data_IF_176521519990
#
_entry.id   IF_176521519990
#
_cell.length_a   1.000
_cell.length_b   1.000
_cell.length_c   1.000
_cell.angle_alpha   90.00
_cell.angle_beta   90.00
_cell.angle_gamma   90.00
#
_symmetry.space_group_name_H-M   'P 1'
#
loop_
_entity.id
_entity.type
_entity.pdbx_description
1 polymer ?
#
# COMPACT_ATOMS: atom_id res chain seq x y z
N UNK A 1 -14.94 -72.88 -6.86
CA UNK A 1 -13.71 -72.23 -7.90
C UNK A 1 -12.68 -73.15 -7.96
N UNK A 2 -12.47 -72.98 -9.55
CA UNK A 2 -11.08 -73.63 -10.07
C UNK A 2 -9.81 -73.44 -10.14
N UNK A 3 -8.86 -73.90 -10.09
CA UNK A 3 -7.71 -73.41 -9.77
C UNK A 3 -7.40 -71.56 -10.71
N UNK A 4 -8.01 -71.97 -12.07
CA UNK A 4 -7.93 -70.99 -13.24
C UNK A 4 -8.37 -69.31 -12.44
N UNK A 5 -9.72 -70.06 -11.96
CA UNK A 5 -10.49 -68.84 -10.98
C UNK A 5 -9.96 -68.21 -10.33
N UNK A 6 -8.79 -68.93 -9.31
CA UNK A 6 -8.39 -67.96 -7.73
C UNK A 6 -7.10 -67.65 -8.94
N UNK A 7 -6.34 -68.22 -9.45
CA UNK A 7 -5.15 -67.31 -10.29
C UNK A 7 -5.57 -66.04 -10.98
N UNK A 8 -6.47 -65.92 -11.92
CA UNK A 8 -7.50 -64.63 -12.29
C UNK A 8 -7.49 -63.80 -11.11
N UNK A 9 -8.28 -64.16 -10.54
CA UNK A 9 -8.43 -62.90 -9.76
C UNK A 9 -7.35 -62.66 -8.38
N UNK A 10 -6.12 -63.01 -8.71
CA UNK A 10 -5.24 -62.59 -7.82
C UNK A 10 -4.42 -61.71 -8.72
N UNK A 11 -4.34 -62.13 -9.66
CA UNK A 11 -3.98 -61.49 -11.03
C UNK A 11 -4.24 -59.98 -11.32
N UNK A 12 -5.64 -59.76 -10.61
CA UNK A 12 -6.67 -58.85 -10.61
C UNK A 12 -6.42 -57.50 -9.54
N UNK A 13 -6.09 -58.31 -8.51
CA UNK A 13 -5.84 -57.89 -7.26
C UNK A 13 -4.44 -57.00 -7.19
N UNK A 14 -3.27 -57.89 -7.98
CA UNK A 14 -1.97 -57.27 -8.20
C UNK A 14 -1.91 -55.58 -8.70
N UNK A 15 -3.30 -55.91 -10.32
CA UNK A 15 -3.37 -54.88 -11.12
C UNK A 15 -3.70 -53.86 -10.16
N UNK A 16 -4.67 -53.78 -9.19
CA UNK A 16 -6.08 -52.76 -8.70
C UNK A 16 -4.95 -52.22 -7.84
N UNK A 17 -3.88 -52.90 -7.08
CA UNK A 17 -2.93 -52.69 -6.14
C UNK A 17 -1.60 -51.22 -6.86
N UNK A 18 -0.83 -51.90 -8.00
CA UNK A 18 -0.37 -51.38 -8.75
C UNK A 18 -0.72 -49.81 -9.14
N UNK A 19 -2.61 -49.95 -9.61
CA UNK A 19 -2.93 -48.83 -10.11
C UNK A 19 -3.47 -47.85 -8.97
N UNK A 20 -3.82 -48.24 -7.97
CA UNK A 20 -4.25 -47.45 -6.76
C UNK A 20 -2.75 -47.06 -6.18
N UNK A 21 -1.66 -47.92 -6.10
CA UNK A 21 -0.72 -46.98 -5.68
C UNK A 21 0.10 -46.02 -6.53
N UNK A 22 0.27 -46.86 -8.12
CA UNK A 22 0.57 -45.65 -8.80
C UNK A 22 -0.17 -43.90 -8.96
N UNK A 23 -1.20 -44.16 -8.62
CA UNK A 23 -2.39 -43.15 -8.70
C UNK A 23 -2.33 -41.95 -7.26
N UNK A 24 -2.18 -43.25 -5.91
CA UNK A 24 -2.03 -42.27 -4.96
C UNK A 24 -0.03 -41.14 -5.18
N UNK A 25 0.88 -42.34 -5.17
CA UNK A 25 2.49 -41.87 -5.83
C UNK A 25 1.99 -40.77 -6.53
N UNK A 26 1.17 -40.53 -7.33
CA UNK A 26 1.10 -39.10 -8.45
C UNK A 26 0.62 -38.70 -8.06
N UNK A 27 -0.46 -38.77 -7.25
CA UNK A 27 -1.47 -37.68 -6.63
C UNK A 27 -0.50 -36.93 -5.02
N UNK A 28 -0.02 -37.64 -4.54
CA UNK A 28 0.63 -37.23 -3.22
C UNK A 28 2.28 -36.56 -3.78
N UNK A 29 2.92 -36.77 -5.08
CA UNK A 29 4.05 -35.80 -5.35
C UNK A 29 3.06 -34.86 -5.94
N UNK A 30 1.94 -34.48 -6.73
CA UNK A 30 1.56 -33.60 -6.72
C UNK A 30 0.95 -32.58 -6.08
N UNK A 31 0.64 -33.19 -4.79
CA UNK A 31 -0.12 -32.29 -3.56
C UNK A 31 0.97 -31.83 -3.32
N UNK A 32 1.83 -32.31 -2.85
CA UNK A 32 3.28 -31.72 -2.26
C UNK A 32 3.87 -30.76 -2.95
N UNK A 33 3.74 -30.91 -4.24
CA UNK A 33 4.67 -29.57 -4.92
C UNK A 33 3.73 -28.65 -5.14
N UNK A 34 2.08 -28.81 -4.85
CA UNK A 34 1.54 -28.21 -4.89
C UNK A 34 1.63 -26.49 -3.83
N UNK A 35 1.32 -27.35 -2.86
CA UNK A 35 1.76 -26.57 -1.71
C UNK A 35 3.03 -26.23 -1.25
N UNK A 36 4.07 -26.86 -1.88
CA UNK A 36 5.11 -26.25 -1.98
C UNK A 36 5.41 -24.62 -2.44
N UNK A 37 4.71 -24.67 -3.59
CA UNK A 37 4.51 -23.25 -4.97
C UNK A 37 3.81 -22.36 -4.14
N UNK A 38 2.74 -22.75 -3.22
CA UNK A 38 1.26 -21.57 -2.39
C UNK A 38 2.77 -21.28 -1.77
N UNK A 39 3.59 -22.38 -0.99
CA UNK A 39 4.16 -21.29 0.38
C UNK A 39 5.28 -20.07 0.05
N UNK A 40 5.70 -20.85 -1.63
CA UNK A 40 7.25 -20.28 -2.10
C UNK A 40 6.61 -18.58 -2.65
N UNK A 41 5.15 -18.85 -3.21
CA UNK A 41 4.67 -17.62 -3.55
C UNK A 41 4.06 -16.58 -2.12
N UNK A 42 3.46 -17.32 -1.44
CA UNK A 42 3.63 -16.12 -0.20
C UNK A 42 4.45 -16.09 0.31
N UNK A 43 5.97 -16.64 0.75
CA UNK A 43 6.98 -16.25 1.08
C UNK A 43 7.29 -14.89 -0.19
N UNK A 44 7.55 -14.99 -1.21
CA UNK A 44 8.19 -13.65 -2.15
C UNK A 44 7.00 -12.78 -1.66
N UNK A 45 6.02 -12.96 -1.56
CA UNK A 45 4.96 -11.37 -1.70
C UNK A 45 5.63 -11.13 -0.24
N UNK A 46 5.55 -12.17 0.71
CA UNK A 46 5.93 -11.69 2.18
C UNK A 46 7.25 -10.48 1.86
N UNK A 47 8.12 -10.81 1.23
CA UNK A 47 9.24 -10.27 1.30
C UNK A 47 9.14 -8.76 0.18
N UNK A 48 8.39 -8.96 -0.66
CA UNK A 48 7.95 -8.02 -1.31
C UNK A 48 7.17 -6.63 -0.43
N UNK A 49 6.18 -7.16 0.68
CA UNK A 49 6.12 -6.95 1.24
C UNK A 49 6.50 -5.78 2.62
N UNK A 50 7.72 -6.65 3.03
CA UNK A 50 8.94 -6.24 4.09
C UNK A 50 9.44 -5.14 3.67
N UNK A 51 9.71 -5.15 2.10
CA UNK A 51 10.82 -4.35 1.52
C UNK A 51 9.54 -3.01 1.25
N UNK A 52 8.49 -2.77 0.87
CA UNK A 52 7.87 -1.88 0.98
C UNK A 52 7.30 -1.09 2.34
N UNK A 53 7.53 -2.03 3.49
CA UNK A 53 7.43 -1.72 4.59
C UNK A 53 8.17 -1.26 5.01
N UNK A 54 9.62 -1.43 5.05
CA UNK A 54 11.38 -0.78 5.03
C UNK A 54 11.31 0.47 4.25
N UNK A 55 11.13 0.53 3.14
CA UNK A 55 11.71 1.71 2.32
C UNK A 55 10.80 2.63 2.51
N UNK A 56 9.35 2.63 2.72
CA UNK A 56 8.58 3.55 2.98
C UNK A 56 7.76 3.96 4.04
N UNK A 57 7.40 2.09 4.89
CA UNK A 57 6.70 2.80 6.35
C UNK A 57 7.52 2.89 7.43
N UNK A 58 9.09 2.54 7.38
CA UNK A 58 10.09 2.57 8.57
C UNK A 58 10.97 3.89 8.14
N UNK A 59 11.29 4.05 6.97
CA UNK A 59 12.10 5.61 6.74
C UNK A 59 11.60 7.08 6.58
N UNK A 60 10.58 7.01 6.34
CA UNK A 60 9.64 7.92 6.53
C UNK A 60 8.92 8.23 7.45
N UNK A 61 8.11 7.67 8.78
CA UNK A 61 7.80 8.09 9.75
C UNK A 61 9.13 9.26 10.84
N UNK A 62 10.15 8.27 10.57
CA UNK A 62 11.37 8.04 11.37
C UNK A 62 11.76 9.47 10.70
N UNK A 63 12.04 9.96 9.51
CA UNK A 63 12.57 11.04 8.87
C UNK A 63 11.70 12.64 9.21
N UNK A 64 10.35 12.08 9.21
CA UNK A 64 9.19 13.26 9.89
C UNK A 64 9.10 13.59 10.93
N UNK A 65 9.80 12.58 11.49
CA UNK A 65 9.43 13.03 13.30
C UNK A 65 10.78 13.27 13.70
N UNK A 66 12.09 13.10 13.07
CA UNK A 66 13.24 13.84 13.15
C UNK A 66 13.06 15.39 12.58
N UNK A 67 12.24 15.75 11.81
CA UNK A 67 12.12 16.94 11.09
C UNK A 67 11.24 17.42 12.14
N UNK A 68 10.20 17.01 12.37
CA UNK A 68 9.36 17.86 13.78
C UNK A 68 9.93 18.04 14.82
N UNK A 69 10.88 17.85 15.66
CA UNK A 69 11.59 17.66 16.29
C UNK A 69 13.34 18.70 16.31
N UNK A 70 13.36 19.81 14.62
CA UNK A 70 14.18 20.51 14.84
C UNK A 70 13.85 21.17 15.84
N UNK A 71 14.74 22.06 16.21
CA UNK A 71 14.65 23.33 17.16
C UNK A 71 14.66 24.76 16.33
N UNK A 72 15.06 24.78 14.91
CA UNK A 72 14.86 25.79 13.91
C UNK A 72 13.24 25.93 13.71
N UNK A 73 12.50 24.68 13.53
CA UNK A 73 11.12 24.80 12.94
C UNK A 73 10.33 25.25 14.54
N UNK A 74 10.92 24.69 15.22
CA UNK A 74 10.09 25.29 16.89
C UNK A 74 10.38 26.42 16.52
N UNK A 75 11.17 27.46 16.72
CA UNK A 75 11.16 28.98 17.02
C UNK A 75 11.08 29.32 15.61
N UNK A 76 10.29 28.91 14.21
CA UNK A 76 10.22 29.70 13.30
C UNK A 76 8.40 29.77 13.38
N UNK A 77 7.88 28.42 13.93
CA UNK A 77 6.71 28.61 14.44
C UNK A 77 6.15 29.63 15.87
N UNK A 78 7.14 29.85 16.66
CA UNK A 78 7.03 30.32 17.81
C UNK A 78 7.13 32.22 17.07
N UNK A 79 8.28 32.35 17.15
CA UNK A 79 8.10 33.78 16.51
C UNK A 79 7.20 34.52 15.38
N UNK A 80 6.31 33.09 14.65
CA UNK A 80 4.95 34.00 13.41
C UNK A 80 5.69 34.22 12.61
N UNK A 81 7.38 34.29 12.32
CA UNK A 81 7.87 34.74 10.85
C UNK A 81 7.36 34.39 9.82
N UNK A 82 7.15 35.20 8.51
CA UNK A 82 6.58 35.19 7.57
C UNK A 82 7.61 33.90 6.48
N UNK A 83 9.12 33.87 7.03
CA UNK A 83 10.07 33.72 6.15
C UNK A 83 11.02 32.95 6.98
N UNK A 84 11.99 31.80 6.93
CA UNK A 84 13.25 31.64 7.76
C UNK A 84 13.75 30.68 7.12
N UNK A 85 14.94 31.41 6.30
CA UNK A 85 16.06 30.24 5.37
C UNK A 85 16.63 29.16 5.40
N UNK A 86 17.06 29.33 7.48
CA UNK A 86 16.92 27.87 7.57
C UNK A 86 16.17 27.19 7.35
N UNK A 87 14.77 27.22 7.45
CA UNK A 87 14.15 26.11 7.48
C UNK A 87 13.77 25.95 6.10
N UNK A 88 13.92 27.14 5.38
CA UNK A 88 13.48 26.49 4.01
C UNK A 88 14.68 26.29 3.40
N UNK A 89 15.87 25.88 3.55
CA UNK A 89 17.10 24.85 3.73
C UNK A 89 17.02 23.82 3.95
N UNK A 90 16.25 23.85 5.30
CA UNK A 90 16.22 22.32 5.87
C UNK A 90 14.75 21.26 4.73
N UNK A 91 13.90 21.84 4.90
CA UNK A 91 12.92 21.65 4.01
C UNK A 91 13.38 21.13 2.17
N UNK A 92 13.94 21.97 1.74
CA UNK A 92 15.25 21.77 0.14
C UNK A 92 15.93 20.26 0.77
N UNK A 93 16.63 20.73 1.64
CA UNK A 93 17.72 19.26 1.99
C UNK A 93 16.55 18.03 2.07
N UNK A 94 15.86 18.24 2.90
CA UNK A 94 14.98 16.50 2.93
C UNK A 94 14.26 16.38 1.62
N UNK A 95 13.83 17.40 0.71
CA UNK A 95 13.20 16.94 -0.56
C UNK A 95 14.19 16.21 -1.06
N UNK A 96 15.01 16.95 -1.68
CA UNK A 96 16.52 16.62 -1.93
C UNK A 96 16.98 15.24 -2.31
N UNK A 97 17.16 14.94 -0.80
CA UNK A 97 18.23 13.80 -0.28
C UNK A 97 17.17 12.55 -0.12
N UNK A 98 16.15 12.76 -0.07
CA UNK A 98 15.30 11.56 0.15
C UNK A 98 14.50 11.50 -0.65
N UNK A 99 14.21 12.21 -1.75
CA UNK A 99 13.45 12.60 -3.43
C UNK A 99 12.16 12.32 -2.84
N UNK A 100 11.95 13.12 -2.05
CA UNK A 100 10.22 13.69 -1.96
C UNK A 100 9.46 14.07 -2.55
N UNK A 101 8.12 14.01 -3.15
CA UNK A 101 7.43 14.88 -3.58
C UNK A 101 7.47 16.21 -3.11
N UNK A 102 7.20 16.61 -1.70
CA UNK A 102 7.10 17.77 -0.58
C UNK A 102 7.28 17.82 0.54
N UNK A 103 8.04 18.61 1.03
CA UNK A 103 8.40 18.74 2.54
C UNK A 103 7.88 20.08 3.20
N UNK A 104 6.99 20.27 4.16
CA UNK A 104 6.07 21.50 4.49
C UNK A 104 6.08 21.67 6.38
N UNK A 105 5.77 22.66 6.48
CA UNK A 105 5.06 22.53 7.99
C UNK A 105 3.62 23.79 7.85
N UNK A 106 3.25 22.62 8.79
CA UNK A 106 1.89 23.39 9.41
C UNK A 106 1.70 23.97 10.50
N UNK A 107 1.20 25.01 10.65
CA UNK A 107 0.66 25.93 12.38
C UNK A 107 -0.48 25.11 12.76
N UNK A 108 -0.69 25.71 14.00
CA UNK A 108 -2.01 25.27 14.88
C UNK A 108 -3.37 25.05 14.01
N UNK A 109 -3.70 26.05 13.31
CA UNK A 109 -4.44 26.33 12.09
C UNK A 109 -4.83 25.40 10.75
N UNK A 110 -3.74 24.32 10.62
CA UNK A 110 -3.68 24.04 9.30
C UNK A 110 -2.91 24.66 8.37
N UNK A 111 -2.36 26.08 8.80
CA UNK A 111 -2.11 26.69 7.42
C UNK A 111 -0.44 26.25 6.90
N UNK A 112 -0.37 26.10 5.94
CA UNK A 112 1.24 25.84 5.78
C UNK A 112 2.11 27.34 5.63
N UNK A 113 2.83 27.05 6.64
CA UNK A 113 4.00 28.71 6.69
C UNK A 113 5.45 28.22 5.87
N UNK A 114 5.91 27.71 6.09
CA UNK A 114 7.12 26.88 5.10
C UNK A 114 6.48 25.70 4.23
N UNK A 115 7.14 25.57 3.08
CA UNK A 115 7.19 24.18 2.36
C UNK A 115 7.91 23.97 0.88
N UNK A 116 8.53 23.31 0.64
CA UNK A 116 9.30 22.80 -0.15
C UNK A 116 8.79 22.06 -1.29
N UNK A 117 8.61 22.47 -2.46
CA UNK A 117 7.46 21.10 -3.20
C UNK A 117 8.23 21.11 -4.65
N UNK A 118 8.43 19.95 -5.67
CA UNK A 118 8.77 19.79 -7.17
C UNK A 118 8.12 20.10 -8.04
N UNK A 119 6.54 20.46 -7.49
CA UNK A 119 5.85 21.27 -8.57
C UNK A 119 6.14 22.62 -8.35
N UNK A 120 6.28 23.68 -9.61
CA UNK A 120 6.84 24.58 -9.41
C UNK A 120 5.79 25.85 -8.81
N UNK A 121 4.91 25.12 -7.85
CA UNK A 121 3.46 25.52 -7.13
C UNK A 121 3.32 25.67 -5.51
N UNK A 122 3.62 26.83 -4.92
CA UNK A 122 3.88 27.02 -3.85
C UNK A 122 2.37 26.57 -2.76
N UNK A 123 2.92 26.45 -2.24
CA UNK A 123 1.28 25.34 -1.33
C UNK A 123 1.26 26.69 -0.18
N UNK A 124 2.13 27.64 0.02
CA UNK A 124 2.41 28.64 1.41
C UNK A 124 1.24 29.42 1.43
N UNK A 125 0.58 29.41 2.81
CA UNK A 125 -0.90 30.13 2.96
C UNK A 125 -2.16 29.12 3.08
N UNK A 126 -2.06 28.23 2.40
CA UNK A 126 -3.16 26.70 2.27
C UNK A 126 -3.65 26.38 3.19
N UNK A 127 -4.70 26.32 3.79
CA UNK A 127 -5.21 25.45 4.75
C UNK A 127 -5.64 24.31 4.46
N UNK A 128 -4.63 23.32 5.53
CA UNK A 128 -5.23 21.58 5.07
C UNK A 128 -5.48 21.56 6.78
N UNK A 129 -6.31 22.06 7.21
CA UNK A 129 -6.80 21.58 8.62
C UNK A 129 -7.90 20.07 8.98
N UNK A 130 -8.42 19.99 7.48
CA UNK A 130 -9.66 19.49 7.23
C UNK A 130 -8.94 17.92 6.67
N UNK A 131 -7.51 17.91 6.26
CA UNK A 131 -6.49 16.38 5.76
C UNK A 131 -7.06 15.62 7.39
N UNK A 132 -6.51 14.48 6.77
CA UNK A 132 -6.73 13.24 7.75
C UNK A 132 -5.49 13.28 8.41
N UNK A 133 -4.21 13.39 7.77
CA UNK A 133 -3.01 13.48 8.25
C UNK A 133 -2.39 14.62 9.32
N UNK A 134 -3.17 15.48 8.89
CA UNK A 134 -2.94 16.79 9.98
C UNK A 134 -3.94 16.38 11.10
N UNK A 135 -5.27 16.52 11.40
CA UNK A 135 -6.27 15.86 12.76
C UNK A 135 -5.26 14.49 13.13
N UNK A 136 -4.80 13.52 13.02
CA UNK A 136 -4.16 12.77 13.67
C UNK A 136 -3.02 13.68 14.19
N UNK A 137 -2.23 13.87 13.57
CA UNK A 137 -0.53 14.30 13.97
C UNK A 137 -0.94 15.61 14.81
N UNK A 138 -1.93 16.57 14.85
CA UNK A 138 -2.07 17.59 15.83
C UNK A 138 -2.68 17.01 16.85
N UNK A 139 -3.12 15.73 17.04
CA UNK A 139 -3.60 15.16 18.44
C UNK A 139 -2.61 14.54 18.94
N UNK A 140 -1.00 14.33 18.46
CA UNK A 140 -0.27 13.94 18.75
C UNK A 140 0.13 12.33 18.27
N UNK A 141 -0.80 11.77 17.21
CA UNK A 141 -0.19 10.75 16.54
C UNK A 141 0.30 10.66 15.16
N UNK A 142 1.51 10.30 15.19
CA UNK A 142 2.30 10.16 13.68
C UNK A 142 1.33 9.44 12.86
N UNK A 143 1.29 9.98 11.44
CA UNK A 143 0.59 9.29 10.82
C UNK A 143 0.89 8.68 9.39
N UNK A 144 0.58 7.76 8.33
CA UNK A 144 0.87 7.86 7.14
C UNK A 144 -0.48 7.86 6.26
N UNK A 145 -0.59 8.28 5.15
CA UNK A 145 -2.02 8.49 4.78
C UNK A 145 -1.84 8.46 3.13
N UNK A 146 -2.18 8.21 2.17
CA UNK A 146 -2.63 7.61 1.27
C UNK A 146 -4.02 8.79 1.07
N UNK A 147 -3.08 9.31 -0.41
CA UNK A 147 -4.41 10.71 -0.85
C UNK A 147 -3.91 11.16 -2.35
N UNK A 148 -4.56 11.74 -3.19
CA UNK A 148 -4.51 12.07 -4.37
C UNK A 148 -3.92 13.86 -3.61
N UNK A 149 -3.04 14.67 -4.26
CA UNK A 149 -2.81 15.84 -4.52
C UNK A 149 -3.98 16.53 -5.05
N UNK A 150 -4.20 17.92 -3.99
CA UNK A 150 -5.37 18.47 -4.65
C UNK A 150 -4.62 19.68 -5.63
N UNK A 151 -3.63 19.81 -5.63
CA UNK A 151 -2.51 20.95 -6.78
C UNK A 151 -1.72 20.28 -7.70
N UNK A 152 -1.22 19.24 -7.04
CA UNK A 152 -0.55 18.62 -7.96
C UNK A 152 -1.45 17.38 -8.89
N UNK A 153 -2.67 16.84 -8.48
CA UNK A 153 -3.05 15.50 -9.13
C UNK A 153 -2.57 14.74 -8.89
N UNK A 154 -1.40 14.41 -8.18
CA UNK A 154 -0.62 13.16 -8.55
C UNK A 154 -0.86 12.47 -6.82
N UNK A 155 -0.91 11.09 -6.86
CA UNK A 155 -0.85 10.30 -5.43
C UNK A 155 0.36 10.78 -4.86
N UNK A 156 0.15 10.10 -3.59
CA UNK A 156 1.30 9.90 -2.71
C UNK A 156 0.97 9.68 -1.32
N UNK A 157 1.99 9.17 -0.82
CA UNK A 157 1.93 8.98 0.78
C UNK A 157 2.06 10.17 1.75
N UNK A 158 1.33 10.35 3.04
CA UNK A 158 1.16 11.78 3.37
C UNK A 158 1.75 10.91 4.79
N UNK A 159 3.43 11.55 5.14
CA UNK A 159 3.34 11.14 6.36
C UNK A 159 3.83 13.09 7.16
N UNK A 160 3.37 12.42 8.35
CA UNK A 160 3.11 13.53 9.76
C UNK A 160 3.52 13.44 10.43
N UNK A 161 4.16 14.33 11.38
CA UNK A 161 4.06 14.35 13.00
C UNK A 161 4.02 15.47 13.85
N UNK A 162 3.77 15.44 14.81
CA UNK A 162 3.43 16.80 15.55
C UNK A 162 4.56 17.60 16.04
N UNK A 163 4.85 18.74 15.62
CA UNK A 163 5.20 19.56 16.20
C UNK A 163 5.07 19.72 17.57
N UNK A 164 6.34 19.86 18.21
CA UNK A 164 5.89 20.40 19.87
C UNK A 164 6.51 21.40 20.24
N UNK A 165 6.61 21.75 21.93
CA UNK A 165 7.38 22.94 22.02
C UNK A 165 6.21 22.70 23.49
N UNK A 166 7.31 22.54 24.52
CA UNK A 166 6.97 22.98 26.25
C UNK A 166 5.66 21.68 25.91
N UNK A 167 5.78 20.53 25.40
CA UNK A 167 4.82 19.87 25.57
C UNK A 167 3.40 20.11 25.03
N UNK A 168 3.24 21.46 24.28
CA UNK A 168 2.06 21.53 23.23
C UNK A 168 2.47 21.54 22.13
N UNK A 169 1.21 20.77 21.22
CA UNK A 169 1.21 20.67 19.93
C UNK A 169 1.31 22.20 19.28
N UNK A 170 2.15 23.27 18.43
CA UNK A 170 2.32 23.94 18.22
C UNK A 170 2.24 23.92 16.90
N UNK A 171 1.99 22.76 15.68
CA UNK A 171 2.09 22.16 14.28
C UNK A 171 2.27 21.20 14.02
N UNK A 172 2.45 20.99 12.65
CA UNK A 172 2.86 19.32 12.34
C UNK A 172 3.48 19.71 10.86
N UNK A 173 4.71 18.93 11.09
CA UNK A 173 5.60 18.92 10.04
C UNK A 173 5.35 17.33 8.78
N UNK A 174 5.20 17.93 7.69
CA UNK A 174 4.70 16.88 6.89
C UNK A 174 5.49 16.70 5.65
N UNK A 175 5.31 15.25 5.17
CA UNK A 175 6.24 14.58 4.42
C UNK A 175 5.34 14.13 3.33
N UNK A 176 5.63 14.45 1.97
CA UNK A 176 4.73 13.62 0.71
C UNK A 176 5.92 13.07 0.20
N UNK A 177 5.80 11.65 -0.10
CA UNK A 177 6.49 10.49 -0.71
C UNK A 177 5.33 10.16 -2.42
N UNK A 178 6.40 10.62 -2.88
CA UNK A 178 5.36 9.86 -4.19
C UNK A 178 5.48 8.75 -4.87
N UNK A 179 4.87 8.05 -5.71
CA UNK A 179 4.83 6.25 -6.08
C UNK A 179 5.96 6.35 -6.94
N UNK A 180 6.72 6.44 -6.99
CA UNK A 180 8.13 6.16 -8.10
C UNK A 180 8.71 4.61 -6.89
N UNK A 181 9.05 4.87 -6.69
CA UNK A 181 9.82 3.76 -5.47
C UNK A 181 8.96 2.72 -5.23
N UNK A 182 7.68 3.10 -5.36
CA UNK A 182 6.74 2.06 -5.18
C UNK A 182 6.49 0.89 -5.97
N UNK A 183 6.10 2.27 -7.09
CA UNK A 183 5.94 1.31 -8.66
C UNK A 183 6.90 1.16 -9.25
N UNK A 184 7.99 1.44 -8.75
CA UNK A 184 9.42 0.22 -9.25
C UNK A 184 9.89 -1.11 -8.56
N UNK A 185 9.10 -1.39 -7.19
CA UNK A 185 9.00 -2.34 -6.23
C UNK A 185 7.94 -3.54 -7.20
N UNK A 186 6.82 -3.18 -7.21
CA UNK A 186 5.75 -3.32 -7.81
C UNK A 186 6.25 -3.97 -9.05
N UNK A 187 6.28 -3.10 -10.12
CA UNK A 187 6.89 -3.69 -11.00
C UNK A 187 8.21 -4.81 -11.69
N UNK A 188 9.20 -4.76 -10.48
CA UNK A 188 9.60 -5.98 -10.75
C UNK A 188 8.88 -7.14 -10.62
N UNK A 189 7.70 -7.40 -9.93
CA UNK A 189 7.01 -8.66 -10.23
C UNK A 189 6.45 -8.85 -11.62
N UNK A 190 7.07 -10.12 -11.44
CA UNK A 190 6.42 -10.60 -13.03
C UNK A 190 4.66 -11.12 -13.18
N UNK A 191 4.58 -11.34 -11.46
CA UNK A 191 2.64 -11.91 -11.58
C UNK A 191 1.82 -10.02 -11.23
N UNK A 192 1.00 -9.87 -11.84
CA UNK A 192 -0.05 -8.87 -11.60
C UNK A 192 -0.24 -8.99 -9.89
N UNK A 193 -0.07 -7.36 -9.44
CA UNK A 193 0.73 -7.47 -8.10
C UNK A 193 -0.48 -5.71 -8.02
N UNK A 194 -0.64 -5.63 -6.84
CA UNK A 194 -1.45 -4.29 -6.69
C UNK A 194 -1.04 -4.33 -4.94
N UNK A 195 -1.28 -2.80 -4.21
CA UNK A 195 -0.88 -2.48 -3.16
C UNK A 195 -2.44 -2.09 -2.90
N UNK A 196 -3.10 -2.41 -1.86
CA UNK A 196 -4.55 -2.39 -2.06
C UNK A 196 -4.81 -1.23 -0.50
N UNK A 197 -5.91 -0.01 -0.24
CA UNK A 197 -5.64 0.66 0.60
C UNK A 197 -6.70 0.48 1.41
N UNK A 198 -7.07 0.73 2.59
CA UNK A 198 -8.05 -0.07 4.15
C UNK A 198 -9.19 0.60 3.46
N UNK A 199 -9.82 1.44 2.06
CA UNK A 199 -10.96 1.19 1.86
C UNK A 199 -11.00 0.31 0.62
N UNK A 200 -10.26 -0.18 0.36
CA UNK A 200 -10.63 -1.33 -0.66
C UNK A 200 -9.78 -0.75 -1.78
N UNK A 201 -9.80 0.15 -2.18
CA UNK A 201 -9.13 0.84 -3.31
C UNK A 201 -7.40 0.30 -3.96
N UNK A 202 -7.12 -0.08 -5.36
CA UNK A 202 -5.94 -0.17 -6.12
C UNK A 202 -5.46 1.28 -5.78
N UNK A 203 -4.18 1.40 -4.81
CA UNK A 203 -3.63 2.69 -5.18
C UNK A 203 -2.01 2.78 -5.85
N UNK A 204 -1.87 1.50 -5.81
CA UNK A 204 -0.64 1.05 -6.95
C UNK A 204 -0.37 -0.29 -7.58
N UNK A 205 -0.12 0.02 -8.72
CA UNK A 205 -0.42 -1.70 -8.99
C UNK A 205 1.08 -1.66 -10.42
N UNK A 206 1.48 -2.88 -10.75
CA UNK A 206 2.03 -3.26 -11.98
C UNK A 206 1.21 -3.11 -12.89
N UNK A 207 -0.24 -3.07 -12.81
CA UNK A 207 -1.35 -3.43 -13.58
C UNK A 207 -1.88 -2.04 -13.82
N UNK A 208 -1.31 -0.85 -14.67
CA UNK A 208 -2.17 0.18 -14.82
C UNK A 208 -3.62 0.45 -14.63
N UNK A 209 -4.80 -0.47 -15.62
CA UNK A 209 -5.70 -0.57 -15.55
C UNK A 209 -6.41 -0.20 -14.45
N UNK A 210 -5.63 -0.95 -13.32
CA UNK A 210 -6.54 -1.38 -12.19
C UNK A 210 -6.20 0.04 -11.25
N UNK A 211 -5.27 0.93 -11.12
CA UNK A 211 -5.15 2.20 -10.68
C UNK A 211 -6.40 2.80 -10.32
N UNK A 212 -6.40 3.33 -8.65
CA UNK A 212 -7.71 3.61 -8.35
C UNK A 212 -9.21 3.14 -8.77
N UNK A 213 -9.43 1.74 -8.85
CA UNK A 213 -10.03 0.64 -8.68
C UNK A 213 -10.64 0.58 -7.80
N UNK A 214 -11.77 0.18 -6.98
CA UNK A 214 -12.31 -0.50 -5.94
C UNK A 214 -11.83 -2.11 -6.37
N UNK A 215 -11.72 -3.13 -5.16
CA UNK A 215 -12.07 -4.60 -5.45
C UNK A 215 -13.41 -4.81 -4.97
N UNK A 216 -14.35 -4.09 -4.89
CA UNK A 216 -15.88 -4.69 -4.31
C UNK A 216 -16.75 -3.54 -4.92
N UNK A 217 -17.94 -4.12 -5.18
CA UNK A 217 -18.86 -3.15 -5.51
C UNK A 217 -19.24 -2.24 -4.28
N UNK A 218 -18.84 -0.92 -4.93
CA UNK A 218 -19.61 0.35 -3.53
C UNK A 218 -20.78 0.23 -3.86
N UNK A 219 -21.60 0.74 -3.16
CA UNK A 219 -23.08 1.38 -3.02
C UNK A 219 -22.69 3.06 -3.00
N UNK A 220 -23.84 3.32 -3.20
CA UNK A 220 -23.83 4.67 -3.83
C UNK A 220 -23.27 5.61 -2.28
N UNK A 221 -23.83 5.41 -1.18
CA UNK A 221 -23.41 6.00 -0.02
C UNK A 221 -21.72 5.49 0.18
N UNK A 222 -21.57 4.64 0.03
CA UNK A 222 -19.54 4.37 0.58
C UNK A 222 -19.18 5.23 -0.47
N UNK A 223 -19.66 5.22 -1.80
CA UNK A 223 -19.08 6.16 -2.78
C UNK A 223 -18.70 7.94 -2.59
N UNK A 224 -20.12 8.30 -2.27
CA UNK A 224 -20.39 9.63 -2.04
C UNK A 224 -19.54 9.60 -0.46
N UNK A 225 -19.49 9.29 0.67
CA UNK A 225 -18.52 8.67 1.81
C UNK A 225 -17.07 9.42 1.21
N UNK A 226 -16.41 8.38 -0.17
CA UNK A 226 -15.22 8.29 -0.32
C UNK A 226 -15.26 9.53 -0.52
N UNK A 227 -15.41 10.21 -1.66
CA UNK A 227 -15.36 11.35 -2.60
C UNK A 227 -15.63 12.52 -1.43
N UNK A 228 -16.58 12.81 -0.85
CA UNK A 228 -16.40 13.85 0.43
C UNK A 228 -14.93 13.55 0.72
N UNK A 229 -14.65 12.75 1.37
CA UNK A 229 -12.96 12.86 1.99
C UNK A 229 -12.03 13.35 1.72
N UNK A 230 -12.36 13.87 0.12
CA UNK A 230 -11.37 14.09 -0.97
C UNK A 230 -9.96 13.54 -0.73
N UNK A 231 -9.76 12.23 -0.70
CA UNK A 231 -8.78 11.33 -0.33
C UNK A 231 -8.39 11.16 -2.04
N UNK A 232 -9.40 10.94 -3.23
CA UNK A 232 -8.83 10.03 -4.53
C UNK A 232 -9.11 11.59 -5.17
N UNK A 233 -9.45 12.51 -5.15
CA UNK A 233 -9.80 13.65 -6.22
C UNK A 233 -10.46 13.19 -7.01
N UNK A 234 -9.70 13.69 -8.16
CA UNK A 234 -11.47 13.72 -9.46
C UNK A 234 -11.13 12.02 -10.00
N UNK A 235 -10.61 10.82 -9.36
CA UNK A 235 -11.02 9.17 -9.47
C UNK A 235 -12.22 9.31 -9.50
N UNK A 236 -13.19 8.26 -10.16
CA UNK A 236 -14.09 8.24 -10.32
C UNK A 236 -14.78 6.67 -9.65
N UNK A 237 -13.77 6.30 -9.06
CA UNK A 237 -13.88 4.90 -8.12
C UNK A 237 -14.44 3.98 -9.12
N UNK A 238 -13.78 3.49 -9.99
CA UNK A 238 -14.71 2.60 -10.60
C UNK A 238 -14.17 0.76 -10.44
N UNK A 239 -15.47 -0.23 -10.16
CA UNK A 239 -15.05 -0.90 -9.95
C UNK A 239 -14.19 -2.36 -10.71
N UNK A 240 -13.01 -3.44 -10.16
CA UNK A 240 -12.88 -4.18 -10.81
C UNK A 240 -13.30 -4.74 -11.19
N UNK A 241 -13.53 -5.85 -12.42
CA UNK A 241 -14.18 -6.63 -13.25
C UNK A 241 -13.73 -8.08 -12.69
N UNK A 242 -13.66 -8.20 -11.41
CA UNK A 242 -13.28 -9.56 -10.81
C UNK A 242 -14.41 -9.93 -9.99
N UNK A 243 -14.48 -11.30 -9.82
CA UNK A 243 -15.56 -11.73 -8.87
C UNK A 243 -14.54 -12.57 -8.20
N UNK A 244 -14.39 -11.88 -6.97
CA UNK A 244 -13.62 -13.20 -6.00
C UNK A 244 -14.45 -14.04 -4.40
N UNK A 245 -13.98 -14.96 -4.81
CA UNK A 245 -14.65 -16.62 -4.22
C UNK A 245 -13.52 -17.02 -3.41
N UNK A 246 -13.34 -17.33 -2.04
CA UNK A 246 -12.34 -18.11 -1.16
C UNK A 246 -11.09 -17.31 -1.80
N UNK A 247 -10.15 -17.87 -2.81
CA UNK A 247 -8.93 -17.31 -2.93
C UNK A 247 -8.63 -17.44 -4.32
N UNK A 248 -9.99 -17.56 -4.91
CA UNK A 248 -9.94 -17.51 -6.60
C UNK A 248 -10.24 -16.22 -6.78
N UNK A 249 -10.16 -15.80 -8.00
CA UNK A 249 -10.48 -14.33 -8.66
C UNK A 249 -11.08 -14.62 -10.37
N UNK A 250 -12.48 -14.48 -10.53
CA UNK A 250 -12.48 -14.83 -11.77
C UNK A 250 -12.72 -13.15 -12.71
N UNK A 251 -12.05 -13.20 -14.01
CA UNK A 251 -12.13 -12.26 -14.64
C UNK A 251 -12.10 -12.64 -16.52
N UNK A 252 -13.36 -12.48 -17.22
CA UNK A 252 -13.30 -12.42 -18.59
C UNK A 252 -12.98 -14.19 -18.61
N UNK A 253 -13.42 -14.63 -17.67
CA UNK A 253 -12.86 -16.07 -18.18
C UNK A 253 -12.33 -17.30 -17.51
N UNK A 254 -10.85 -15.91 -17.46
CA UNK A 254 -9.75 -16.67 -16.46
C UNK A 254 -9.83 -16.39 -15.14
N UNK A 255 -9.56 -17.63 -14.67
CA UNK A 255 -9.05 -17.55 -13.12
C UNK A 255 -7.84 -17.39 -12.57
N UNK A 256 -7.92 -16.91 -11.57
CA UNK A 256 -6.26 -16.57 -10.65
C UNK A 256 -6.79 -17.09 -9.87
N UNK A 257 -5.74 -17.32 -8.68
CA UNK A 257 -5.64 -17.60 -7.35
C UNK A 257 -4.43 -16.59 -6.68
N UNK A 258 -5.37 -16.31 -5.58
CA UNK A 258 -4.66 -14.81 -5.24
C UNK A 258 -4.11 -15.19 -3.88
N UNK A 259 -2.92 -14.74 -3.42
CA UNK A 259 -2.39 -14.35 -2.25
C UNK A 259 -1.87 -12.94 -1.74
N UNK A 260 -2.39 -12.34 -0.59
CA UNK A 260 -2.58 -11.48 0.30
C UNK A 260 -0.84 -11.54 0.95
N UNK A 261 -0.82 -9.88 1.20
CA UNK A 261 0.02 -10.08 2.20
C UNK A 261 0.19 -8.57 2.96
N UNK A 262 -0.28 -8.76 4.42
CA UNK A 262 -0.12 -7.12 5.38
C UNK A 262 0.47 -6.11 5.12
N UNK A 263 0.46 -4.73 5.16
CA UNK A 263 1.28 -4.30 5.21
C UNK A 263 1.50 -3.31 6.64
N UNK A 264 2.14 -2.77 7.47
CA UNK A 264 1.89 -2.34 8.90
C UNK A 264 1.16 -1.24 8.89
N UNK A 265 0.73 -0.37 8.03
CA UNK A 265 -0.56 0.59 8.14
C UNK A 265 -1.65 0.14 7.98
N UNK A 266 -2.39 -0.11 9.02
CA UNK A 266 -3.93 -0.49 9.65
C UNK A 266 -4.56 -0.48 7.98
N UNK A 267 -4.87 -1.69 7.79
CA UNK A 267 -5.79 -2.60 6.69
C UNK A 267 -5.31 -2.30 5.10
N UNK A 268 -3.90 -2.09 5.07
CA UNK A 268 -3.81 -1.96 3.87
C UNK A 268 -2.47 -3.28 3.64
N UNK A 269 -2.95 -3.65 2.34
CA UNK A 269 -2.21 -5.01 2.15
C UNK A 269 -1.55 -5.30 0.63
N UNK A 270 -0.67 -6.00 0.28
CA UNK A 270 -0.50 -6.61 -1.02
C UNK A 270 -1.03 -7.77 -1.67
N UNK A 271 -1.82 -7.60 -2.79
CA UNK A 271 -2.67 -9.06 -3.62
C UNK A 271 -1.80 -9.14 -4.25
N UNK A 272 -1.20 -10.64 -5.03
CA UNK A 272 -0.99 -11.01 -6.14
C UNK A 272 -1.82 -11.95 -6.59
N UNK A 273 -1.90 -11.90 -8.22
CA UNK A 273 -2.53 -12.82 -8.85
C UNK A 273 -1.75 -14.03 -9.21
N UNK A 274 -1.90 -14.95 -9.48
CA UNK A 274 -1.45 -16.05 -10.08
C UNK A 274 -2.61 -16.97 -11.25
N UNK A 275 -2.05 -16.88 -12.37
CA UNK A 275 -3.40 -17.56 -13.37
C UNK A 275 -2.90 -19.10 -12.93
N UNK A 276 -4.29 -19.76 -13.42
CA UNK A 276 -4.02 -21.72 -13.17
C UNK A 276 -3.19 -22.53 -14.46
N UNK A 277 -2.75 -21.49 -15.16
CA UNK A 277 -2.57 -22.08 -16.45
C UNK A 277 -0.76 -22.28 -16.55
#
# INVERSE_FOLDING_TARGET
>A
MSSESKFLFKTLVIILLIFFGTSWIIHSKNSNTIDNDKIKIQRNLDLIAKKIEFQLFSKMPSLVAKLSNESSIQQFLISSSTQDIEVDTLLYSIRKYHYTESCYILDSNGIVKASNTNDDISINGKNFSFRKYFIRAFKGESSAWAAVGLRSKKRGIYFSSPIKFEQKNIGVAVIKLGLLELDIILRDSKYPLALITNDTIVFASNQNKWLMKSLKTMTDLERIKLMDSQKYGHYQLETLDFIFSDKIAQRNGDSFRYYKSPISLSGWYLIQFHSFF
#
